data_IF_719585907017
#
_entry.id   IF_719585907017
#
_cell.length_a   1.000
_cell.length_b   1.000
_cell.length_c   1.000
_cell.angle_alpha   90.00
_cell.angle_beta   90.00
_cell.angle_gamma   90.00
#
_symmetry.space_group_name_H-M   'P 1'
#
loop_
_entity.id
_entity.type
_entity.pdbx_description
1 polymer ?
#
# COMPACT_ATOMS: atom_id res chain seq x y z
N UNK A 1 -48.80 -17.21 3.33
CA UNK A 1 -47.28 -16.94 3.70
C UNK A 1 -46.92 -16.04 2.85
N UNK A 2 -46.62 -15.08 3.55
CA UNK A 2 -45.53 -13.93 2.91
C UNK A 2 -44.47 -13.92 2.71
N UNK A 3 -43.74 -14.17 1.82
CA UNK A 3 -43.00 -14.15 1.13
C UNK A 3 -42.01 -12.66 0.98
N UNK A 4 -40.65 -12.31 2.39
CA UNK A 4 -40.28 -11.41 2.50
C UNK A 4 -39.45 -11.40 1.39
N UNK A 5 -39.70 -9.84 0.80
CA UNK A 5 -38.49 -9.71 -0.77
C UNK A 5 -37.25 -9.96 0.23
N UNK A 6 -36.43 -10.36 -0.64
CA UNK A 6 -35.04 -10.97 -0.37
C UNK A 6 -34.33 -9.72 -0.64
N UNK A 7 -34.43 -8.93 0.36
CA UNK A 7 -33.52 -7.59 0.41
C UNK A 7 -32.53 -7.59 -0.26
N UNK A 8 -31.85 -6.97 -1.57
CA UNK A 8 -30.52 -6.68 -1.95
C UNK A 8 -29.56 -5.73 -1.06
N UNK A 9 -28.17 -6.34 -1.00
CA UNK A 9 -27.54 -5.28 0.07
C UNK A 9 -27.22 -4.54 -0.98
N UNK A 10 -27.47 -2.81 -0.48
CA UNK A 10 -26.75 -2.00 -1.20
C UNK A 10 -25.09 -1.09 -0.82
N UNK A 11 -25.26 -0.07 -1.35
CA UNK A 11 -23.60 0.49 -0.86
C UNK A 11 -23.55 0.82 0.28
N UNK A 12 -24.96 1.06 0.82
CA UNK A 12 -24.92 1.96 2.32
C UNK A 12 -24.71 0.66 3.39
N UNK A 13 -25.14 -0.28 3.01
CA UNK A 13 -24.84 -1.69 3.95
C UNK A 13 -23.57 -2.70 3.81
N UNK A 14 -23.09 -1.80 2.70
CA UNK A 14 -21.30 -1.98 2.68
C UNK A 14 -20.95 -1.34 3.14
N UNK A 15 -21.21 0.12 3.08
CA UNK A 15 -20.49 1.04 3.80
C UNK A 15 -20.63 0.86 5.79
N UNK A 16 -21.39 0.40 5.81
CA UNK A 16 -22.20 0.56 7.42
C UNK A 16 -21.36 -0.84 7.73
N UNK A 17 -21.19 -1.73 7.11
CA UNK A 17 -20.18 -2.86 7.22
C UNK A 17 -18.89 -2.71 7.72
N UNK A 18 -18.06 -1.85 6.30
CA UNK A 18 -17.24 -1.06 6.70
C UNK A 18 -16.71 -0.60 7.91
N UNK A 19 -17.40 0.41 8.14
CA UNK A 19 -17.50 1.56 9.43
C UNK A 19 -17.51 0.14 11.17
N UNK A 20 -18.10 -0.60 10.96
CA UNK A 20 -18.25 -1.62 11.87
C UNK A 20 -17.07 -2.31 12.02
N UNK A 21 -16.20 -2.89 11.48
CA UNK A 21 -14.84 -4.07 10.91
C UNK A 21 -13.44 -2.89 11.85
N UNK A 22 -12.80 -3.13 12.35
CA UNK A 22 -11.96 -2.32 12.75
C UNK A 22 -10.81 -3.29 11.95
N UNK A 23 -10.36 -3.40 11.10
CA UNK A 23 -9.46 -3.26 9.70
C UNK A 23 -7.94 -3.80 10.40
N UNK A 24 -7.21 -3.03 11.58
CA UNK A 24 -6.10 -3.14 12.10
C UNK A 24 -6.62 -4.57 13.20
N UNK A 25 -7.62 -4.31 14.00
CA UNK A 25 -8.10 -5.72 14.86
C UNK A 25 -8.30 -7.08 14.12
N UNK A 26 -8.79 -6.68 12.80
CA UNK A 26 -9.01 -7.97 11.97
C UNK A 26 -7.97 -8.92 11.61
N UNK A 27 -6.81 -7.80 10.91
CA UNK A 27 -5.34 -8.47 10.31
C UNK A 27 -4.68 -8.68 11.48
N UNK A 28 -4.63 -8.11 13.11
CA UNK A 28 -3.68 -8.52 14.11
C UNK A 28 -4.06 -10.05 14.46
N UNK A 29 -5.45 -10.33 14.09
CA UNK A 29 -5.73 -11.73 14.05
C UNK A 29 -4.37 -12.37 13.18
N UNK A 30 -4.17 -12.41 12.37
CA UNK A 30 -3.01 -13.19 11.60
C UNK A 30 -1.88 -12.97 11.32
N UNK A 31 -1.34 -11.59 11.48
CA UNK A 31 0.09 -10.64 11.67
C UNK A 31 0.25 -9.97 12.63
N UNK A 32 1.79 -10.06 12.68
CA UNK A 32 1.95 -9.51 14.20
C UNK A 32 2.50 -7.90 13.77
N UNK A 33 1.29 -6.82 13.75
CA UNK A 33 1.00 -5.73 13.88
C UNK A 33 1.90 -5.12 14.85
N UNK A 34 2.64 -3.61 14.30
CA UNK A 34 3.90 -3.01 15.04
C UNK A 34 3.34 -1.78 14.44
N UNK A 35 3.67 -0.32 15.81
CA UNK A 35 3.30 0.62 15.74
C UNK A 35 3.98 1.24 14.95
N UNK A 36 3.49 2.03 13.70
CA UNK A 36 4.42 3.27 12.84
C UNK A 36 3.99 4.21 12.89
N UNK A 37 3.87 5.27 13.72
CA UNK A 37 3.45 6.49 14.12
C UNK A 37 1.37 6.24 14.71
N UNK A 38 1.20 6.98 13.75
CA UNK A 38 -0.50 7.36 13.70
C UNK A 38 -0.85 5.28 13.08
N UNK A 39 0.15 4.69 11.99
CA UNK A 39 -0.43 3.81 11.46
C UNK A 39 -0.01 2.34 11.98
N UNK A 40 -0.16 1.81 11.41
CA UNK A 40 0.23 -0.07 11.99
C UNK A 40 0.92 -0.72 10.56
N UNK A 41 2.32 -1.62 10.70
CA UNK A 41 2.72 -2.10 9.69
C UNK A 41 3.13 -3.23 10.59
N UNK A 42 3.52 -4.18 9.55
CA UNK A 42 4.07 -5.72 9.53
C UNK A 42 4.18 -6.31 8.41
N UNK A 43 4.98 -7.74 8.40
CA UNK A 43 5.37 -8.63 7.13
C UNK A 43 4.15 -8.51 6.59
N UNK A 44 3.94 -8.59 5.35
CA UNK A 44 2.81 -8.67 4.42
C UNK A 44 2.73 -10.67 4.26
N UNK A 45 1.21 -10.48 4.55
CA UNK A 45 0.77 -12.15 4.80
C UNK A 45 0.77 -13.10 3.29
N UNK A 46 0.58 -11.77 2.27
CA UNK A 46 0.49 -11.70 1.00
C UNK A 46 1.77 -12.45 -0.03
N UNK A 47 2.82 -12.31 0.83
CA UNK A 47 4.44 -12.34 0.15
C UNK A 47 5.53 -12.51 1.02
N UNK A 48 6.47 -13.02 1.24
CA UNK A 48 7.03 -13.32 1.88
C UNK A 48 8.44 -12.18 1.92
N UNK A 49 8.89 -11.61 3.05
CA UNK A 49 9.32 -10.52 3.29
C UNK A 49 10.08 -10.44 4.72
N UNK A 50 11.53 -10.02 5.38
CA UNK A 50 12.09 -9.54 6.11
C UNK A 50 12.18 -8.77 6.61
N UNK A 51 12.00 -7.21 5.81
CA UNK A 51 11.63 -6.32 6.29
C UNK A 51 10.13 -5.60 6.48
N UNK A 52 9.43 -5.11 6.98
CA UNK A 52 7.94 -4.82 6.95
C UNK A 52 7.54 -3.64 5.73
N UNK A 53 6.56 -4.10 5.25
CA UNK A 53 6.27 -3.12 3.69
C UNK A 53 4.61 -3.32 3.82
N UNK A 54 4.19 -3.91 4.96
CA UNK A 54 2.79 -3.70 4.71
C UNK A 54 2.16 -2.91 5.85
N UNK A 55 1.65 -1.90 5.32
CA UNK A 55 0.57 -1.14 5.95
C UNK A 55 -0.85 -0.97 6.21
N UNK A 56 -1.10 -1.02 7.47
CA UNK A 56 -2.52 -0.73 7.92
C UNK A 56 -3.08 0.49 8.32
N UNK A 57 -4.22 1.30 7.85
CA UNK A 57 -4.65 2.21 8.03
C UNK A 57 -6.66 1.80 8.82
N UNK A 58 -7.14 2.82 8.68
CA UNK A 58 -8.16 2.20 9.98
C UNK A 58 -9.32 1.76 9.18
N UNK A 59 -8.93 2.39 7.84
CA UNK A 59 -10.00 1.49 6.45
C UNK A 59 -9.34 0.79 5.29
N UNK A 60 -8.31 0.92 5.17
CA UNK A 60 -7.36 0.11 4.00
C UNK A 60 -6.23 -0.78 4.24
N UNK A 61 -5.54 -1.44 3.81
CA UNK A 61 -4.19 -1.97 3.92
C UNK A 61 -3.19 -1.72 2.58
N UNK A 62 -1.93 -1.08 2.51
CA UNK A 62 -1.32 -1.69 1.38
C UNK A 62 0.18 -2.14 1.58
N UNK A 63 0.58 -2.59 1.03
CA UNK A 63 1.63 -3.36 0.75
C UNK A 63 2.60 -2.58 0.03
N UNK A 64 3.62 -2.17 0.19
CA UNK A 64 4.33 -1.77 -0.76
C UNK A 64 5.70 -2.59 -1.27
N UNK A 65 5.62 -3.61 -1.16
CA UNK A 65 6.13 -4.88 -1.42
C UNK A 65 5.50 -5.11 -2.79
N UNK A 66 4.64 -6.12 -2.51
CA UNK A 66 4.37 -6.98 -3.45
C UNK A 66 2.78 -6.12 -4.02
N UNK A 67 2.80 -4.89 -3.57
CA UNK A 67 1.12 -3.69 -4.07
C UNK A 67 -0.23 -4.19 -4.02
N UNK A 68 -0.03 -5.46 -2.99
CA UNK A 68 -1.49 -5.71 -2.17
C UNK A 68 -2.01 -4.78 -1.54
N UNK A 69 -3.58 -4.61 -1.69
CA UNK A 69 -3.88 -3.29 -0.92
C UNK A 69 -5.43 -3.87 -1.12
N UNK A 70 -6.38 -3.39 -0.48
CA UNK A 70 -8.14 -3.55 -0.42
C UNK A 70 -8.49 -3.17 1.40
N UNK A 71 -9.89 -3.35 1.66
CA UNK A 71 -10.33 -3.31 2.76
C UNK A 71 -10.64 -4.65 3.41
N UNK A 72 -11.39 -4.39 4.73
CA UNK A 72 -11.58 -5.78 5.27
C UNK A 72 -12.34 -6.77 4.81
N UNK A 73 -13.07 -6.40 3.63
CA UNK A 73 -13.25 -7.63 2.76
C UNK A 73 -12.80 -8.25 1.74
N UNK A 74 -11.71 -7.31 1.24
CA UNK A 74 -10.32 -7.97 0.38
C UNK A 74 -9.45 -8.42 1.25
N UNK A 75 -9.33 -8.02 2.44
CA UNK A 75 -8.60 -8.74 3.16
C UNK A 75 -9.02 -9.94 3.78
N UNK A 76 -10.21 -10.67 4.01
CA UNK A 76 -10.97 -11.77 4.15
C UNK A 76 -10.63 -12.36 2.82
N UNK A 77 -11.21 -12.05 1.99
CA UNK A 77 -11.27 -12.88 0.27
C UNK A 77 -9.74 -13.03 0.24
N UNK A 78 -8.95 -12.73 0.25
CA UNK A 78 -7.55 -12.79 -0.45
C UNK A 78 -7.31 -14.19 0.75
N UNK A 79 -7.10 -13.71 1.84
CA UNK A 79 -6.72 -14.49 2.63
C UNK A 79 -7.46 -15.89 2.79
N UNK A 80 -8.47 -15.98 2.84
CA UNK A 80 -9.19 -17.44 2.96
C UNK A 80 -9.83 -17.65 2.06
N UNK A 81 -9.26 -17.09 0.60
CA UNK A 81 -9.64 -18.02 -0.58
C UNK A 81 -11.44 -17.75 -1.00
N UNK A 82 -12.05 -17.30 -0.33
CA UNK A 82 -13.51 -16.71 -0.82
C UNK A 82 -13.78 -15.83 -1.47
N UNK A 83 -14.88 -15.95 -2.12
CA UNK A 83 -15.56 -14.89 -3.42
C UNK A 83 -15.69 -14.15 -1.89
N UNK A 84 -16.20 -12.62 -2.68
CA UNK A 84 -16.52 -11.55 -2.30
C UNK A 84 -17.64 -11.45 -1.51
N UNK A 85 -18.96 -12.53 -2.09
CA UNK A 85 -20.14 -12.93 -1.26
C UNK A 85 -19.51 -13.18 -0.34
N UNK A 86 -19.12 -14.25 -0.04
CA UNK A 86 -18.84 -15.43 1.11
C UNK A 86 -17.65 -14.32 1.96
N UNK A 87 -17.15 -13.83 2.10
CA UNK A 87 -16.08 -12.43 2.92
C UNK A 87 -17.01 -11.29 3.20
N UNK A 88 -18.43 -11.17 2.29
CA UNK A 88 -19.52 -10.35 3.16
C UNK A 88 -20.51 -10.85 4.02
N UNK A 89 -20.40 -11.94 3.95
CA UNK A 89 -21.17 -12.99 4.92
C UNK A 89 -20.13 -13.16 5.89
N UNK A 90 -19.27 -13.25 6.01
CA UNK A 90 -18.47 -13.52 7.07
C UNK A 90 -18.47 -12.79 7.96
N UNK A 91 -17.88 -11.53 7.74
CA UNK A 91 -17.74 -9.98 8.23
C UNK A 91 -18.72 -9.67 8.82
N UNK A 92 -20.46 -9.65 8.21
CA UNK A 92 -21.38 -9.62 8.79
C UNK A 92 -21.92 -10.30 9.44
N UNK A 93 -21.23 -11.74 10.06
CA UNK A 93 -21.71 -12.43 10.70
C UNK A 93 -21.20 -11.71 11.98
N UNK A 94 -19.39 -11.69 12.09
CA UNK A 94 -18.87 -10.93 12.86
C UNK A 94 -19.18 -9.37 13.45
N UNK A 95 -19.62 -8.53 12.29
CA UNK A 95 -20.36 -7.22 13.00
C UNK A 95 -21.68 -7.47 13.21
N UNK A 96 -22.24 -8.52 13.21
CA UNK A 96 -23.75 -8.83 14.12
C UNK A 96 -24.68 -8.17 13.08
N UNK A 97 -24.44 -8.06 11.79
CA UNK A 97 -25.04 -7.91 11.11
C UNK A 97 -25.98 -9.33 10.59
N UNK A 98 -27.35 -9.37 9.66
CA UNK A 98 -27.83 -10.52 9.08
C UNK A 98 -27.94 -10.54 7.48
N UNK A 99 -26.65 -10.37 6.84
CA UNK A 99 -26.41 -10.33 5.43
C UNK A 99 -25.97 -11.97 5.33
N UNK A 100 -26.99 -12.32 4.08
CA UNK A 100 -26.33 -13.77 3.52
C UNK A 100 -25.89 -13.64 2.26
N UNK A 101 -24.97 -14.47 1.99
CA UNK A 101 -24.36 -14.50 0.74
C UNK A 101 -25.36 -14.36 -0.63
N UNK A 102 -26.82 -14.46 -0.49
CA UNK A 102 -27.72 -14.96 -1.23
C UNK A 102 -28.25 -13.11 -1.64
N UNK A 103 -28.05 -12.05 -0.71
CA UNK A 103 -28.69 -11.16 -0.38
C UNK A 103 -27.26 -9.68 -1.74
N UNK A 104 -26.18 -10.40 -1.50
CA UNK A 104 -25.26 -9.63 -2.52
C UNK A 104 -25.47 -9.56 -3.75
N UNK A 105 -25.65 -8.36 -4.42
CA UNK A 105 -25.78 -8.22 -5.49
C UNK A 105 -24.37 -7.95 -6.36
N UNK A 106 -24.04 -8.70 -7.57
CA UNK A 106 -23.22 -8.91 -8.21
C UNK A 106 -22.86 -7.22 -8.75
N UNK A 107 -23.93 -6.39 -9.07
CA UNK A 107 -24.00 -5.20 -9.20
C UNK A 107 -23.45 -3.75 -8.13
N UNK A 108 -23.52 -4.49 -6.82
CA UNK A 108 -23.31 -3.74 -5.79
C UNK A 108 -21.66 -3.43 -5.76
N UNK A 109 -20.57 -3.99 -6.44
CA UNK A 109 -19.84 -3.97 -6.63
C UNK A 109 -19.62 -2.78 -7.74
N UNK A 110 -19.39 -1.89 -7.00
CA UNK A 110 -18.91 -0.53 -8.13
C UNK A 110 -18.25 -1.65 -8.92
N UNK A 111 -17.73 -1.31 -10.20
CA UNK A 111 -16.88 -1.95 -11.02
C UNK A 111 -15.28 -1.04 -10.39
N UNK A 112 -14.81 -1.40 -9.19
CA UNK A 112 -13.13 -1.12 -9.73
C UNK A 112 -12.20 -1.78 -10.64
N UNK A 113 -12.59 -0.71 -11.87
CA UNK A 113 -12.09 -1.19 -13.09
C UNK A 113 -11.07 -1.38 -12.97
N UNK A 114 -10.58 -2.69 -12.24
CA UNK A 114 -8.94 -3.62 -12.22
C UNK A 114 -9.07 -3.74 -13.65
N UNK A 115 -8.50 -2.52 -13.95
CA UNK A 115 -7.52 -2.96 -15.59
C UNK A 115 -6.47 -4.40 -15.26
N UNK A 116 -6.65 -5.43 -16.05
CA UNK A 116 -5.51 -6.41 -15.89
C UNK A 116 -4.31 -5.56 -15.25
N UNK A 117 -3.50 -6.19 -14.08
CA UNK A 117 -2.58 -5.44 -14.09
C UNK A 117 -1.17 -5.45 -14.84
N UNK A 118 -1.09 -5.06 -15.82
CA UNK A 118 0.15 -5.62 -17.11
C UNK A 118 1.28 -6.96 -16.69
N UNK A 119 1.08 -7.76 -17.04
CA UNK A 119 1.85 -8.58 -17.17
C UNK A 119 3.15 -7.98 -16.24
N UNK A 120 4.01 -8.31 -15.44
CA UNK A 120 5.24 -7.71 -14.43
C UNK A 120 5.74 -7.72 -15.92
N UNK A 121 6.67 -6.70 -16.52
CA UNK A 121 7.77 -6.63 -17.16
C UNK A 121 9.08 -6.64 -15.95
N UNK A 122 9.82 -7.72 -16.72
CA UNK A 122 11.32 -7.67 -15.72
C UNK A 122 11.41 -6.11 -15.17
N UNK A 123 11.21 -5.15 -15.87
CA UNK A 123 11.53 -3.74 -15.02
C UNK A 123 11.16 -3.57 -14.02
N UNK A 124 9.63 -3.88 -13.66
CA UNK A 124 8.96 -3.89 -12.64
C UNK A 124 9.45 -5.01 -11.48
N UNK A 125 9.57 -6.11 -11.83
CA UNK A 125 9.72 -7.32 -10.83
C UNK A 125 11.29 -6.56 -9.80
N UNK A 126 11.70 -6.03 -11.08
CA UNK A 126 13.38 -5.85 -10.61
C UNK A 126 13.13 -4.66 -10.02
N UNK A 127 12.45 -3.34 -9.66
CA UNK A 127 12.23 -2.58 -9.08
C UNK A 127 11.48 -3.14 -8.23
N UNK A 128 10.53 -4.11 -8.47
CA UNK A 128 9.69 -4.57 -6.93
C UNK A 128 11.10 -5.05 -5.63
N UNK A 129 11.86 -6.26 -6.19
CA UNK A 129 13.22 -6.78 -5.59
C UNK A 129 13.97 -5.48 -5.02
N UNK A 130 14.48 -4.58 -5.43
CA UNK A 130 15.24 -3.64 -4.76
C UNK A 130 14.57 -2.74 -4.14
N UNK A 131 13.13 -2.44 -4.20
CA UNK A 131 12.73 -1.92 -3.27
C UNK A 131 12.29 -2.78 -1.58
N UNK A 132 12.01 -3.95 -2.02
CA UNK A 132 11.83 -5.19 -0.64
C UNK A 132 13.42 -5.41 -0.01
N UNK A 133 14.28 -4.99 -0.87
CA UNK A 133 15.86 -5.04 -0.22
C UNK A 133 16.21 -3.67 0.54
N UNK A 134 14.81 -2.61 0.68
CA UNK A 134 15.44 -1.51 1.05
C UNK A 134 14.90 -1.69 2.19
N UNK A 135 15.85 -0.42 3.22
CA UNK A 135 15.31 -0.67 4.96
C UNK A 135 14.41 0.66 5.11
N UNK A 136 13.49 0.63 6.40
CA UNK A 136 12.69 2.00 6.33
C UNK A 136 13.92 3.00 6.47
N UNK A 137 13.54 4.06 6.01
CA UNK A 137 13.96 5.67 6.09
C UNK A 137 14.95 6.54 7.20
N UNK A 138 13.79 5.59 8.43
CA UNK A 138 14.45 6.58 9.56
C UNK A 138 15.60 6.02 10.26
N UNK A 139 16.42 6.56 10.59
CA UNK A 139 17.67 6.77 11.24
C UNK A 139 18.76 6.74 9.97
N UNK A 140 18.61 6.38 8.35
CA UNK A 140 19.43 6.27 7.68
C UNK A 140 19.68 7.71 6.88
N UNK A 141 20.58 7.76 5.92
CA UNK A 141 21.28 8.59 4.87
C UNK A 141 19.95 9.43 3.94
N UNK A 142 18.90 8.63 4.16
CA UNK A 142 18.23 9.41 3.46
C UNK A 142 16.76 10.22 4.16
N UNK A 143 16.99 10.03 5.69
CA UNK A 143 16.37 10.85 7.13
C UNK A 143 17.22 11.94 6.93
N UNK A 144 18.68 11.95 6.44
CA UNK A 144 19.67 13.26 7.01
C UNK A 144 19.62 14.05 5.72
N UNK A 145 19.33 13.06 4.51
CA UNK A 145 18.76 13.96 3.00
C UNK A 145 17.55 14.91 3.48
N UNK A 146 16.44 14.37 3.64
CA UNK A 146 15.51 15.01 3.88
C UNK A 146 15.03 16.42 4.66
N UNK A 147 15.97 15.99 5.78
CA UNK A 147 16.07 17.04 7.12
C UNK A 147 16.92 17.98 6.35
N UNK A 148 18.32 17.69 5.68
CA UNK A 148 19.01 18.85 5.06
C UNK A 148 18.21 19.88 3.61
N UNK A 149 17.30 19.14 3.26
CA UNK A 149 16.36 19.82 2.63
C UNK A 149 15.17 20.56 3.27
N UNK A 150 15.16 20.67 4.97
CA UNK A 150 13.72 21.25 5.38
C UNK A 150 13.03 19.94 5.30
N UNK A 151 12.63 18.84 5.03
CA UNK A 151 11.79 18.05 4.76
C UNK A 151 11.46 17.18 5.85
N UNK A 152 10.60 16.53 6.26
CA UNK A 152 10.64 15.40 7.12
C UNK A 152 9.87 14.26 6.93
N UNK A 153 10.62 13.22 7.69
CA UNK A 153 9.87 11.59 6.48
C UNK A 153 8.29 11.80 6.78
N UNK A 154 7.90 11.18 5.22
CA UNK A 154 6.45 11.30 5.60
C UNK A 154 6.07 9.97 6.22
N UNK A 155 4.84 9.69 6.54
CA UNK A 155 4.33 8.96 7.85
C UNK A 155 4.10 7.39 7.12
N UNK A 156 3.80 7.86 5.48
CA UNK A 156 3.95 6.33 4.99
C UNK A 156 5.12 5.44 4.66
N UNK A 157 5.22 4.17 4.57
CA UNK A 157 6.32 3.17 3.93
C UNK A 157 6.61 3.33 2.35
N UNK A 158 6.17 4.91 1.65
CA UNK A 158 6.61 4.90 0.58
C UNK A 158 8.34 5.62 0.22
N UNK A 159 9.00 6.27 1.03
CA UNK A 159 10.09 6.38 0.92
C UNK A 159 11.15 4.84 2.11
N UNK A 160 12.20 4.81 1.77
CA UNK A 160 12.50 3.70 2.13
C UNK A 160 14.33 3.99 1.42
N UNK A 161 15.06 3.59 2.15
CA UNK A 161 16.54 3.32 2.22
C UNK A 161 17.28 1.97 1.55
N UNK A 162 17.90 2.17 0.76
CA UNK A 162 18.73 1.41 -0.20
C UNK A 162 20.27 1.50 0.13
N UNK A 163 20.86 0.89 0.88
CA UNK A 163 22.69 0.44 1.11
C UNK A 163 23.30 0.91 0.13
N UNK A 164 23.12 -0.09 -1.02
CA UNK A 164 23.91 -0.10 -1.93
C UNK A 164 22.70 -0.38 -3.35
N UNK A 165 22.09 0.52 -3.97
CA UNK A 165 21.28 0.04 -4.54
C UNK A 165 22.07 0.36 -6.50
N UNK A 166 21.52 -0.54 -7.11
CA UNK A 166 21.64 -0.91 -8.19
C UNK A 166 21.98 -0.04 -9.12
N UNK A 167 22.72 0.79 -9.70
CA UNK A 167 22.90 1.77 -10.48
C UNK A 167 24.04 1.26 -11.97
N UNK A 168 23.31 1.02 -13.18
CA UNK A 168 24.31 0.69 -14.36
C UNK A 168 25.35 -0.46 -13.44
N UNK A 169 26.85 -0.02 -13.58
CA UNK A 169 27.98 -0.83 -13.18
C UNK A 169 28.37 -0.93 -11.30
N UNK A 170 27.65 -0.07 -10.91
CA UNK A 170 27.99 0.20 -9.51
C UNK A 170 26.13 0.41 -8.67
N UNK A 171 26.95 0.16 -7.57
CA UNK A 171 26.03 0.18 -6.33
C UNK A 171 26.26 1.27 -5.48
N UNK A 172 25.23 1.97 -4.73
CA UNK A 172 25.29 3.40 -3.94
C UNK A 172 24.27 3.31 -3.34
N UNK A 173 24.07 3.93 -2.05
CA UNK A 173 23.93 4.77 -1.36
C UNK A 173 21.94 5.46 -1.99
N UNK A 174 21.15 5.09 -1.73
CA UNK A 174 19.82 5.76 -2.67
C UNK A 174 18.67 5.34 -1.55
N UNK A 175 17.76 6.48 -1.75
CA UNK A 175 16.41 7.00 -1.11
C UNK A 175 15.62 6.41 -2.16
N UNK A 176 14.95 5.52 -2.15
CA UNK A 176 13.82 4.82 -2.42
C UNK A 176 11.86 5.64 -2.51
N UNK A 177 11.47 5.77 -3.41
CA UNK A 177 10.25 6.50 -3.26
C UNK A 177 9.57 5.19 -4.26
N UNK A 178 8.28 5.19 -3.44
CA UNK A 178 7.57 3.68 -4.44
C UNK A 178 6.69 4.75 -5.56
N UNK A 179 6.63 4.19 -6.28
CA UNK A 179 5.20 4.94 -7.05
C UNK A 179 4.28 3.75 -7.26
N UNK A 180 3.17 4.72 -7.33
CA UNK A 180 1.67 3.93 -8.20
C UNK A 180 1.35 4.38 -8.76
N UNK A 181 0.13 3.84 -9.84
CA UNK A 181 -0.31 4.01 -10.36
C UNK A 181 -1.70 5.01 -9.71
N UNK A 182 -1.92 6.22 -10.33
CA UNK A 182 -2.86 7.32 -9.98
C UNK A 182 -4.25 6.24 -9.87
N UNK A 183 -4.94 6.07 -10.53
CA UNK A 183 -6.56 5.46 -10.52
C UNK A 183 -6.04 4.16 -9.81
N UNK A 184 -5.30 2.92 -10.37
CA UNK A 184 -5.32 1.40 -9.51
C UNK A 184 -4.85 1.35 -8.39
N UNK A 185 -4.35 2.67 -8.04
CA UNK A 185 -2.93 2.44 -6.69
C UNK A 185 -2.18 1.40 -6.12
N UNK A 186 -1.74 0.98 -7.89
CA UNK A 186 -0.61 -0.46 -7.63
C UNK A 186 0.46 0.09 -7.91
N UNK A 187 1.06 -0.46 -7.17
CA UNK A 187 3.26 -0.29 -7.51
C UNK A 187 3.77 -0.61 -8.69
N UNK A 188 3.88 0.32 -9.25
CA UNK A 188 4.03 0.27 -10.81
C UNK A 188 5.51 0.83 -11.11
N UNK A 189 6.86 1.09 -9.93
CA UNK A 189 7.95 1.05 -10.00
C UNK A 189 8.87 2.29 -8.59
N UNK A 190 9.51 2.26 -8.88
CA UNK A 190 10.65 3.16 -8.01
C UNK A 190 10.78 4.29 -8.76
N UNK A 191 10.93 5.60 -7.58
CA UNK A 191 11.81 6.28 -8.12
C UNK A 191 12.93 6.17 -7.17
N UNK A 192 14.57 6.57 -7.86
CA UNK A 192 15.80 6.36 -6.92
C UNK A 192 16.27 7.77 -6.81
N UNK A 193 16.76 8.34 -5.86
CA UNK A 193 17.76 9.46 -5.23
C UNK A 193 19.03 8.83 -4.77
N UNK A 194 20.09 8.82 -5.63
CA UNK A 194 21.39 8.38 -5.27
C UNK A 194 21.76 9.72 -4.25
N UNK A 195 22.32 9.21 -3.06
CA UNK A 195 22.97 9.92 -2.26
C UNK A 195 24.68 9.97 -1.86
N UNK A 196 24.82 10.95 -1.21
CA UNK A 196 25.98 11.00 -0.68
C UNK A 196 26.92 10.62 0.29
N UNK A 197 27.86 9.82 1.01
CA UNK A 197 28.13 9.23 1.72
C UNK A 197 28.04 9.50 3.64
N UNK A 198 27.52 11.04 2.60
CA UNK A 198 27.12 11.91 4.57
C UNK A 198 25.92 12.40 4.39
N UNK A 199 24.99 12.08 3.32
CA UNK A 199 23.85 11.84 3.22
C UNK A 199 22.95 13.26 3.27
N UNK A 200 24.05 14.34 2.97
CA UNK A 200 23.51 15.94 2.81
C UNK A 200 23.08 16.28 1.48
N UNK A 201 23.39 15.47 0.30
CA UNK A 201 23.80 15.78 -1.16
C UNK A 201 22.68 14.53 -1.73
N UNK A 202 22.28 14.94 -3.28
CA UNK A 202 22.69 14.05 -3.77
C UNK A 202 24.13 13.69 -4.63
N UNK A 203 24.74 12.56 -5.05
CA UNK A 203 26.13 12.16 -5.54
C UNK A 203 26.14 13.41 -6.70
N UNK A 204 27.35 14.20 -7.08
CA UNK A 204 27.96 14.81 -7.68
C UNK A 204 27.87 14.31 -9.48
N UNK A 205 28.41 13.08 -9.45
CA UNK A 205 28.67 12.43 -10.45
C UNK A 205 27.49 11.66 -11.28
N UNK A 206 27.28 11.65 -12.65
CA UNK A 206 26.18 11.18 -13.50
C UNK A 206 24.94 11.47 -13.12
N UNK A 207 24.07 10.47 -13.19
CA UNK A 207 22.56 10.76 -12.99
C UNK A 207 22.15 10.62 -11.50
N UNK A 208 21.75 11.77 -10.86
CA UNK A 208 21.24 11.69 -9.24
C UNK A 208 20.10 10.70 -9.41
N UNK A 209 18.90 11.11 -10.20
CA UNK A 209 17.98 10.77 -9.85
C UNK A 209 17.41 9.78 -10.99
N UNK A 210 16.90 8.28 -10.77
CA UNK A 210 16.44 7.49 -12.01
C UNK A 210 15.48 7.25 -10.97
N UNK A 211 14.38 6.31 -12.56
CA UNK A 211 13.27 5.94 -12.09
C UNK A 211 13.85 4.43 -12.73
N UNK A 212 13.07 3.03 -12.12
CA UNK A 212 12.77 2.00 -12.51
C UNK A 212 10.79 1.24 -12.34
N UNK A 213 11.20 0.78 -13.48
CA UNK A 213 9.30 0.25 -13.60
C UNK A 213 9.33 1.64 -14.33
N UNK A 214 7.35 1.44 -14.38
CA UNK A 214 6.44 2.68 -14.96
C UNK A 214 6.56 4.03 -13.91
N UNK A 215 6.25 4.83 -15.31
CA UNK A 215 6.01 6.55 -14.33
C UNK A 215 4.76 5.98 -13.51
N UNK A 216 5.01 6.80 -12.28
CA UNK A 216 3.76 7.04 -11.18
C UNK A 216 3.45 8.18 -10.70
N UNK A 217 2.53 8.02 -9.34
CA UNK A 217 2.63 9.58 -8.41
C UNK A 217 3.41 8.84 -7.07
N UNK A 218 3.66 9.55 -6.70
CA UNK A 218 4.33 8.73 -5.01
C UNK A 218 3.77 9.55 -3.89
N UNK A 219 2.73 8.49 -3.42
CA UNK A 219 2.08 9.19 -2.50
C UNK A 219 2.98 9.43 -0.90
N UNK A 220 3.17 10.51 -0.27
CA UNK A 220 3.81 10.89 0.44
C UNK A 220 3.11 10.95 2.25
N UNK A 221 1.49 11.16 2.06
CA UNK A 221 0.54 10.74 2.74
C UNK A 221 -0.55 9.70 2.38
N UNK A 222 -1.49 9.17 3.39
CA UNK A 222 -2.41 8.50 3.33
C UNK A 222 -3.50 9.36 2.70
N UNK A 223 -4.35 8.92 1.66
CA UNK A 223 -5.29 9.90 1.03
C UNK A 223 -6.01 10.60 1.81
N UNK A 224 -7.09 9.59 2.78
CA UNK A 224 -7.85 10.27 4.31
C UNK A 224 -7.33 10.88 4.96
N UNK A 225 -5.93 11.25 5.22
CA UNK A 225 -4.87 12.66 5.71
C UNK A 225 -5.44 13.54 4.89
N UNK A 226 -5.67 13.80 3.67
CA UNK A 226 -5.66 14.57 2.82
C UNK A 226 -7.00 15.40 3.55
N UNK A 227 -7.10 16.75 4.23
CA UNK A 227 -8.18 17.28 4.44
C UNK A 227 -8.40 18.92 3.88
N UNK A 228 -7.23 19.36 3.66
CA UNK A 228 -7.40 20.71 3.37
C UNK A 228 -6.37 21.01 2.21
N UNK A 229 -5.79 20.29 1.68
CA UNK A 229 -5.93 20.49 0.00
C UNK A 229 -4.26 19.22 -0.20
N UNK A 230 -4.22 19.32 -1.16
CA UNK A 230 -3.60 18.43 -2.19
C UNK A 230 -2.46 19.13 -2.30
N UNK A 231 -1.13 18.78 -2.15
CA UNK A 231 0.00 19.41 -3.01
C UNK A 231 0.47 18.34 -3.62
N UNK A 232 0.85 19.18 -5.06
CA UNK A 232 1.61 18.59 -6.11
C UNK A 232 2.50 19.10 -6.35
N UNK A 233 4.22 18.54 -6.76
CA UNK A 233 4.99 18.88 -7.03
C UNK A 233 5.84 17.97 -8.42
N UNK A 234 6.40 18.17 -9.45
CA UNK A 234 7.36 17.81 -10.09
C UNK A 234 9.09 17.24 -9.28
N UNK A 235 9.51 16.38 -9.40
CA UNK A 235 10.52 15.95 -8.87
C UNK A 235 12.03 16.64 -9.68
#
# INVERSE_FOLDING_TARGET
MSTRPTQEIDAADLAELRARISLPALIGRRVKLMRSGKLWTACCPFHGEKTPSFYVYDDHYHCFGCGAHGDAIDFVSKTQGVTFKEAVALLSSEAGMSITPAMVNADAVLPEKASPAPAPSEHLEFARSVFMEAKPAAGTLAEIYLRSRGCGLPRGGAIRFHPACPRERERLPAMLAAMTDPVANVFVGIHRTFLRPDGKGKIEHGTAKMMLGSAGIIRLAPDDEITIGLGICEG
#
